data_IF_673253937648
#
_entry.id   IF_673253937648
#
_cell.length_a   1.000
_cell.length_b   1.000
_cell.length_c   1.000
_cell.angle_alpha   90.00
_cell.angle_beta   90.00
_cell.angle_gamma   90.00
#
_symmetry.space_group_name_H-M   'P 1'
#
loop_
_entity.id
_entity.type
_entity.pdbx_description
1 polymer ?
#
# COMPACT_ATOMS: atom_id res chain seq x y z
N UNK A 1 7.36 20.18 -7.44
CA UNK A 1 6.41 18.91 -6.93
C UNK A 1 7.81 17.97 -6.06
N UNK A 2 8.48 18.01 -5.06
CA UNK A 2 9.39 17.65 -4.77
C UNK A 2 9.83 17.47 -3.24
N UNK A 3 8.60 17.46 -2.60
CA UNK A 3 8.64 17.46 -1.01
C UNK A 3 7.13 17.00 0.18
N UNK A 4 6.71 16.25 -1.14
CA UNK A 4 5.64 15.44 -0.65
C UNK A 4 5.07 14.68 -1.34
N UNK A 5 3.89 13.44 -1.13
CA UNK A 5 3.57 12.53 -1.50
C UNK A 5 1.84 13.15 -1.67
N UNK A 6 2.14 12.79 -2.93
CA UNK A 6 0.65 12.53 -3.71
C UNK A 6 -0.08 11.36 -3.04
N UNK A 7 -1.28 11.43 -2.55
CA UNK A 7 -2.17 10.26 -1.73
C UNK A 7 -3.42 11.02 -1.88
N UNK A 8 -4.40 10.10 -2.40
CA UNK A 8 -6.04 10.54 -2.32
C UNK A 8 -6.84 9.67 -1.55
N UNK A 9 -8.15 10.19 -0.53
CA UNK A 9 -8.52 9.14 -0.31
C UNK A 9 -10.06 8.72 -0.80
N UNK A 10 -9.82 7.16 -1.14
CA UNK A 10 -11.09 6.70 -2.28
C UNK A 10 -11.88 6.44 -1.00
N UNK A 11 -13.35 7.18 -1.09
CA UNK A 11 -14.27 6.47 0.30
C UNK A 11 -14.97 5.04 -0.98
N UNK A 12 -15.34 4.59 -0.12
CA UNK A 12 -16.50 3.46 -0.41
C UNK A 12 -17.37 3.62 -0.89
N UNK A 13 -17.67 2.59 -2.23
CA UNK A 13 -18.69 2.70 -3.28
C UNK A 13 -19.47 1.24 -3.47
N UNK A 14 -20.39 1.90 -3.31
CA UNK A 14 -21.39 0.70 -3.81
C UNK A 14 -21.71 0.82 -5.24
N UNK A 15 -21.32 -0.79 -5.84
CA UNK A 15 -21.07 -0.41 -7.61
C UNK A 15 -22.77 -0.33 -8.35
N UNK A 16 -22.56 0.31 -9.28
CA UNK A 16 -23.74 0.50 -9.93
C UNK A 16 -24.25 -1.17 -10.51
N UNK A 17 -25.66 -1.41 -10.10
CA UNK A 17 -25.63 -2.97 -11.12
C UNK A 17 -26.36 -3.04 -12.46
N UNK A 18 -26.49 -2.11 -13.24
CA UNK A 18 -27.13 -1.82 -14.04
C UNK A 18 -26.60 -0.29 -15.05
N UNK A 19 -26.01 -0.09 -16.28
CA UNK A 19 -25.92 1.19 -17.22
C UNK A 19 -26.12 2.63 -16.96
N UNK A 20 -27.44 2.25 -15.75
CA UNK A 20 -28.43 3.86 -15.50
C UNK A 20 -27.90 4.28 -14.43
N UNK A 21 -28.14 3.29 -13.47
CA UNK A 21 -27.62 3.67 -11.95
C UNK A 21 -26.89 4.34 -12.06
N UNK A 22 -26.32 5.50 -11.40
CA UNK A 22 -24.59 6.23 -10.46
C UNK A 22 -24.45 4.87 -9.78
N UNK A 23 -23.02 4.94 -9.62
CA UNK A 23 -22.72 3.97 -8.44
C UNK A 23 -22.79 5.11 -7.03
N UNK A 24 -22.92 4.83 -6.13
CA UNK A 24 -23.23 5.43 -4.59
C UNK A 24 -22.31 5.30 -3.63
N UNK A 25 -21.66 6.78 -3.18
CA UNK A 25 -20.80 7.16 -2.66
C UNK A 25 -20.88 7.22 -1.19
N UNK A 26 -20.27 6.01 -0.61
CA UNK A 26 -20.14 6.44 0.77
C UNK A 26 -18.98 7.21 1.81
N UNK A 27 -19.65 8.65 1.54
CA UNK A 27 -18.51 9.62 2.50
C UNK A 27 -17.72 9.02 3.44
N UNK A 28 -18.81 8.74 4.68
CA UNK A 28 -18.30 8.38 6.00
C UNK A 28 -17.66 7.40 5.73
N UNK A 29 -16.85 6.96 5.28
CA UNK A 29 -15.81 5.41 4.86
C UNK A 29 -14.83 5.75 3.88
N UNK A 30 -13.76 5.66 4.14
CA UNK A 30 -12.48 5.56 3.21
C UNK A 30 -12.20 4.07 3.51
N UNK A 31 -12.01 3.67 1.83
CA UNK A 31 -11.67 2.30 1.87
C UNK A 31 -10.35 2.33 1.39
N UNK A 32 -9.96 3.29 0.39
CA UNK A 32 -8.35 3.14 0.13
C UNK A 32 -7.76 4.24 0.29
N UNK A 33 -6.22 4.41 0.41
CA UNK A 33 -5.64 5.60 0.02
C UNK A 33 -4.84 4.87 -1.11
N UNK A 34 -4.99 5.97 -2.63
CA UNK A 34 -4.45 6.04 -3.70
C UNK A 34 -3.14 6.89 -3.39
N UNK A 35 -2.07 5.78 -3.69
CA UNK A 35 -0.90 6.91 -3.35
C UNK A 35 0.59 7.18 -4.71
N UNK A 36 0.93 7.76 -4.10
CA UNK A 36 2.77 7.88 -5.29
C UNK A 36 3.72 7.09 -4.40
N UNK A 37 4.12 6.39 -5.17
CA UNK A 37 5.64 5.63 -4.36
C UNK A 37 6.43 6.89 -4.21
N UNK A 38 6.74 6.39 -2.85
CA UNK A 38 7.82 6.88 -2.16
C UNK A 38 9.28 7.16 -2.98
N UNK A 39 9.46 8.87 -3.42
CA UNK A 39 10.96 8.93 -3.40
C UNK A 39 11.83 8.82 -2.11
N UNK A 40 13.12 8.87 -2.44
CA UNK A 40 14.38 8.89 -1.48
C UNK A 40 13.67 9.54 -0.09
N UNK A 41 13.32 10.95 -0.39
CA UNK A 41 13.44 11.89 0.52
C UNK A 41 12.02 11.88 1.27
N UNK A 42 11.25 10.97 0.63
CA UNK A 42 9.69 11.22 1.08
C UNK A 42 9.47 10.17 1.68
N UNK A 43 10.10 9.02 2.40
CA UNK A 43 10.17 7.84 2.62
C UNK A 43 9.53 7.96 4.27
N UNK A 44 10.07 9.04 4.93
CA UNK A 44 9.56 9.33 6.10
C UNK A 44 7.97 9.75 6.18
N UNK A 45 7.94 10.62 5.14
CA UNK A 45 6.07 11.56 5.05
C UNK A 45 5.46 10.11 4.90
N UNK A 46 5.87 9.12 3.65
CA UNK A 46 5.00 7.83 3.60
C UNK A 46 4.94 6.78 4.82
N UNK A 47 5.77 6.80 5.88
CA UNK A 47 5.11 5.87 6.86
C UNK A 47 4.64 7.17 8.21
N UNK A 48 5.09 8.05 8.24
CA UNK A 48 4.03 8.88 8.96
C UNK A 48 2.40 8.94 8.33
N UNK A 49 2.75 8.83 7.32
CA UNK A 49 0.97 8.80 6.47
C UNK A 49 0.55 7.36 6.69
N UNK A 50 1.19 6.37 6.51
CA UNK A 50 0.91 5.35 7.50
C UNK A 50 -0.09 4.91 8.97
N UNK A 51 1.16 5.84 9.50
CA UNK A 51 0.75 5.74 10.80
C UNK A 51 -0.28 6.64 11.51
N UNK A 52 -0.44 7.89 11.08
CA UNK A 52 -1.54 8.90 11.07
C UNK A 52 -3.34 8.32 10.75
N UNK A 53 -3.01 7.55 9.50
CA UNK A 53 -3.98 6.88 8.99
C UNK A 53 -4.38 5.37 9.51
N UNK A 54 -3.34 5.02 10.50
CA UNK A 54 -3.29 3.33 10.76
C UNK A 54 -3.67 2.57 10.06
N UNK A 55 -3.06 2.64 8.71
CA UNK A 55 -2.84 1.59 7.80
C UNK A 55 -2.27 0.23 8.21
N UNK A 56 -2.93 -0.91 8.52
CA UNK A 56 -2.23 -2.35 8.41
C UNK A 56 -2.10 -2.81 6.93
N UNK A 57 -2.08 -2.53 6.05
CA UNK A 57 -2.59 -3.33 4.95
C UNK A 57 -2.06 -2.10 3.67
N UNK A 58 -0.91 -2.47 2.87
CA UNK A 58 -0.25 -1.89 1.70
C UNK A 58 -0.35 -3.05 0.60
N UNK A 59 -1.06 -2.51 -0.44
CA UNK A 59 -0.31 -2.75 -2.03
C UNK A 59 0.40 -2.39 -2.82
N UNK A 60 1.63 -2.49 -2.89
CA UNK A 60 2.79 -2.07 -4.15
C UNK A 60 2.51 -2.94 -5.23
N UNK A 61 2.38 -2.60 -6.38
CA UNK A 61 1.76 -2.12 -7.68
C UNK A 61 3.36 -1.93 -8.54
N UNK A 62 3.91 -1.64 -7.98
CA UNK A 62 5.87 -0.98 -8.91
C UNK A 62 6.79 -1.77 -8.71
N UNK A 63 7.68 -2.08 -9.35
CA UNK A 63 9.27 -2.24 -8.94
C UNK A 63 9.37 -0.66 -8.79
N UNK A 64 11.25 -1.16 -7.84
CA UNK A 64 11.46 0.15 -7.42
C UNK A 64 12.59 0.63 -8.53
N UNK A 65 12.21 -0.53 -9.81
CA UNK A 65 13.27 0.28 -11.08
C UNK A 65 12.67 -0.51 -12.10
N UNK A 66 12.33 0.35 -12.99
CA UNK A 66 11.86 -0.42 -14.44
C UNK A 66 12.08 0.58 -15.94
N UNK A 67 12.98 -0.39 -16.51
CA UNK A 67 13.67 -0.19 -17.65
C UNK A 67 14.28 0.97 -17.57
N UNK A 68 15.50 1.05 -16.20
CA UNK A 68 16.35 1.69 -15.61
C UNK A 68 15.91 3.20 -15.32
N UNK A 69 14.33 3.27 -15.10
CA UNK A 69 13.91 4.60 -14.57
C UNK A 69 13.44 3.76 -13.16
N UNK A 70 13.74 4.95 -12.22
CA UNK A 70 13.66 4.81 -10.76
C UNK A 70 11.86 4.74 -10.57
N UNK A 71 11.02 4.29 -10.26
CA UNK A 71 9.35 4.31 -9.67
C UNK A 71 9.15 4.13 -8.56
N UNK A 72 9.59 3.76 -7.86
CA UNK A 72 9.44 3.79 -6.03
C UNK A 72 10.94 3.91 -5.51
N UNK A 73 11.65 4.47 -4.22
CA UNK A 73 12.18 4.01 -3.01
C UNK A 73 11.93 3.03 -2.30
N UNK A 74 13.17 1.54 -2.17
CA UNK A 74 12.52 1.03 -0.86
C UNK A 74 12.28 1.61 0.21
N UNK A 75 11.41 1.28 0.75
CA UNK A 75 11.27 2.30 2.40
C UNK A 75 11.15 1.33 3.39
N UNK A 76 11.45 0.21 3.16
CA UNK A 76 11.64 -0.75 4.04
C UNK A 76 13.19 -1.35 4.53
N UNK A 77 13.17 -1.88 5.59
CA UNK A 77 15.10 -2.42 5.75
C UNK A 77 15.47 -3.73 4.75
N UNK A 78 16.44 -4.31 4.46
CA UNK A 78 16.68 -5.27 3.24
C UNK A 78 16.93 -6.53 4.11
N UNK A 79 16.75 -6.75 5.41
CA UNK A 79 16.55 -7.78 5.84
C UNK A 79 15.59 -7.84 7.28
N UNK A 80 15.39 -9.10 7.52
CA UNK A 80 14.55 -9.77 8.54
C UNK A 80 15.45 -9.54 9.58
N UNK A 81 14.21 -9.00 10.67
CA UNK A 81 14.52 -7.83 12.02
C UNK A 81 15.77 -7.39 11.98
N UNK A 82 15.91 -6.33 10.96
CA UNK A 82 16.26 -5.41 10.56
C UNK A 82 15.52 -3.97 11.36
N UNK A 83 16.18 -2.97 11.70
CA UNK A 83 15.08 -1.53 12.24
C UNK A 83 15.75 -0.56 11.10
N UNK A 84 14.63 0.29 10.36
CA UNK A 84 15.33 1.78 9.85
C UNK A 84 14.38 2.53 11.22
N UNK A 85 15.77 3.31 11.87
CA UNK A 85 14.77 4.60 11.99
C UNK A 85 14.93 5.89 11.26
N UNK A 86 13.71 6.58 11.44
CA UNK A 86 13.52 7.75 11.02
C UNK A 86 13.18 8.74 11.80
N UNK A 87 13.47 9.94 11.73
CA UNK A 87 12.86 10.80 12.64
C UNK A 87 12.30 11.90 11.96
N UNK A 88 11.17 12.37 12.30
CA UNK A 88 10.02 13.15 12.07
C UNK A 88 9.26 14.21 12.98
N UNK A 89 9.44 15.45 12.69
CA UNK A 89 8.67 16.42 13.54
C UNK A 89 9.38 16.28 15.11
N UNK A 90 10.43 16.10 15.32
CA UNK A 90 11.45 15.27 16.58
C UNK A 90 10.59 14.72 16.96
N UNK A 91 9.89 13.34 16.63
CA UNK A 91 9.47 12.01 17.01
C UNK A 91 10.43 10.78 16.22
N UNK A 92 10.92 10.06 16.56
CA UNK A 92 11.27 8.50 16.28
C UNK A 92 10.15 7.83 15.67
N UNK A 93 10.01 7.39 14.76
CA UNK A 93 9.49 6.23 13.75
C UNK A 93 10.29 5.27 13.46
N UNK A 94 10.32 3.65 13.95
CA UNK A 94 10.99 2.64 13.71
C UNK A 94 9.95 1.74 13.36
N UNK A 95 10.66 0.92 11.79
CA UNK A 95 9.89 0.30 11.32
C UNK A 95 11.30 -0.83 10.90
N UNK A 96 10.28 -2.05 11.72
CA UNK A 96 11.15 -3.27 11.75
C UNK A 96 10.40 -4.39 10.97
N UNK A 97 10.98 -4.80 9.61
CA UNK A 97 11.02 -6.14 9.25
C UNK A 97 11.00 -7.38 9.98
N UNK A 98 9.67 -7.51 10.26
CA UNK A 98 9.61 -9.12 11.20
C UNK A 98 9.32 -10.23 10.18
N UNK A 99 8.80 -10.25 8.65
CA UNK A 99 8.84 -11.55 8.20
C UNK A 99 8.84 -11.07 6.42
N UNK A 100 9.78 -11.84 5.79
CA UNK A 100 9.46 -11.53 4.40
C UNK A 100 9.20 -13.18 3.57
N UNK A 101 8.30 -12.95 2.68
CA UNK A 101 7.53 -14.53 2.46
C UNK A 101 7.72 -13.79 0.78
N UNK A 102 8.21 -14.74 0.01
CA UNK A 102 8.52 -15.08 -1.21
C UNK A 102 7.90 -15.52 -2.25
N UNK A 103 6.66 -15.54 -2.95
CA UNK A 103 6.25 -16.09 -3.45
C UNK A 103 6.53 -15.39 -5.50
N UNK A 104 6.14 -16.80 -6.44
CA UNK A 104 6.09 -16.44 -7.35
C UNK A 104 5.78 -15.10 -8.41
N UNK A 105 4.43 -14.63 -7.49
CA UNK A 105 3.93 -13.82 -8.19
C UNK A 105 3.85 -11.98 -7.28
N UNK A 106 4.11 -12.46 -6.11
CA UNK A 106 3.97 -11.49 -5.35
C UNK A 106 5.08 -11.59 -4.32
N UNK A 107 5.82 -10.54 -3.71
CA UNK A 107 6.12 -11.16 -2.07
C UNK A 107 5.22 -10.28 -0.70
N UNK A 108 5.19 -10.59 0.13
CA UNK A 108 4.32 -10.52 1.68
C UNK A 108 5.74 -10.08 2.65
N UNK A 109 5.36 -8.65 3.04
CA UNK A 109 6.65 -8.28 3.86
C UNK A 109 5.10 -8.06 5.33
N UNK A 110 5.69 -8.02 6.35
CA UNK A 110 5.66 -7.52 7.83
C UNK A 110 6.34 -6.64 8.32
N UNK A 111 5.76 -5.73 8.81
CA UNK A 111 6.69 -4.99 9.52
C UNK A 111 6.10 -4.71 10.80
N UNK A 112 6.48 -4.25 11.61
CA UNK A 112 6.68 -3.82 13.18
C UNK A 112 6.60 -1.81 13.22
N UNK A 113 5.39 -1.25 13.27
CA UNK A 113 5.85 0.06 13.23
C UNK A 113 5.89 0.97 14.98
N UNK A 114 6.08 1.73 15.16
CA UNK A 114 6.63 2.01 16.18
C UNK A 114 6.33 3.78 15.76
N UNK A 115 5.62 4.49 16.32
CA UNK A 115 5.42 5.90 15.72
C UNK A 115 4.84 6.84 17.39
N UNK A 116 6.52 7.35 17.78
CA UNK A 116 6.55 8.53 19.02
C UNK A 116 7.19 7.61 20.39
N UNK A 117 6.83 7.94 21.16
CA UNK A 117 7.30 7.35 22.78
C UNK A 117 6.45 6.25 23.06
N UNK A 118 5.48 5.78 23.07
CA UNK A 118 4.64 5.24 23.38
C UNK A 118 4.42 3.85 22.57
N UNK A 119 5.80 3.39 22.82
CA UNK A 119 6.28 1.50 22.49
C UNK A 119 4.93 0.62 22.70
N UNK A 120 4.25 0.84 23.35
CA UNK A 120 3.26 -0.31 24.43
C UNK A 120 2.65 -0.78 23.39
N UNK A 121 2.07 -0.28 21.57
CA UNK A 121 1.07 -0.96 20.83
C UNK A 121 1.81 -0.43 19.58
N UNK A 122 2.75 -1.50 19.48
CA UNK A 122 3.30 -1.68 17.78
C UNK A 122 2.18 -1.85 16.77
N UNK A 123 2.09 -1.20 15.81
CA UNK A 123 1.14 -1.41 14.77
C UNK A 123 2.00 -2.54 13.53
N UNK A 124 1.36 -3.45 13.38
CA UNK A 124 1.84 -4.26 12.10
C UNK A 124 0.99 -3.88 11.14
N UNK A 125 2.07 -3.65 10.09
CA UNK A 125 1.76 -3.38 8.84
C UNK A 125 2.09 -4.77 7.63
N UNK A 126 1.51 -4.79 7.09
CA UNK A 126 1.65 -6.03 5.94
C UNK A 126 1.56 -5.20 4.48
N UNK A 127 2.85 -5.56 3.72
CA UNK A 127 2.97 -5.00 2.54
C UNK A 127 2.58 -6.54 1.31
N UNK A 128 1.93 -6.16 0.94
CA UNK A 128 1.65 -7.07 -0.43
C UNK A 128 2.61 -6.91 -1.77
N UNK A 129 3.86 -6.94 -2.67
CA UNK A 129 4.01 -6.43 -3.36
C UNK A 129 4.13 -7.30 -4.65
N UNK A 130 3.46 -6.83 -5.56
CA UNK A 130 2.95 -7.33 -6.89
C UNK A 130 4.58 -7.69 -7.38
N UNK A 131 5.11 -8.97 -8.05
CA UNK A 131 6.83 -8.47 -8.84
C UNK A 131 6.62 -7.92 -10.38
N UNK A 132 5.18 -8.22 -10.89
CA UNK A 132 5.34 -8.31 -12.41
C UNK A 132 4.41 -7.79 -12.46
N UNK A 133 4.30 -6.29 -13.44
CA UNK A 133 3.23 -5.60 -13.86
C UNK A 133 4.09 -4.90 -14.71
N UNK A 134 4.02 -5.04 -16.02
CA UNK A 134 4.94 -4.66 -17.02
C UNK A 134 4.75 -3.22 -16.98
N UNK A 135 5.54 -2.51 -17.34
CA UNK A 135 5.47 -1.00 -17.97
C UNK A 135 5.00 -1.04 -19.24
N UNK A 136 3.98 0.08 -19.42
CA UNK A 136 3.33 0.14 -20.62
C UNK A 136 2.49 -1.08 -20.85
N UNK A 137 2.19 -2.12 -20.18
CA UNK A 137 1.33 -3.14 -20.13
C UNK A 137 0.06 -3.29 -19.29
N UNK A 138 -0.64 -4.57 -19.46
CA UNK A 138 -1.89 -5.14 -18.67
C UNK A 138 -0.75 -6.21 -17.61
N UNK A 139 -1.34 -6.51 -16.14
CA UNK A 139 -0.36 -8.07 -15.64
C UNK A 139 -0.99 -9.40 -16.53
N UNK A 140 -0.10 -10.41 -16.36
CA UNK A 140 -1.21 -11.13 -16.53
C UNK A 140 -1.78 -11.54 -15.41
N UNK A 141 -3.12 -11.57 -16.65
CA UNK A 141 -4.27 -12.24 -15.88
C UNK A 141 -4.62 -13.36 -14.52
N UNK A 142 -3.87 -14.90 -14.94
CA UNK A 142 -4.07 -15.25 -13.85
C UNK A 142 -2.86 -14.84 -12.54
N UNK A 143 -1.48 -14.07 -12.86
CA UNK A 143 -0.65 -13.28 -11.59
C UNK A 143 -1.68 -12.64 -10.82
N UNK A 144 -2.56 -11.57 -11.75
CA UNK A 144 -3.23 -10.55 -11.33
C UNK A 144 -4.19 -11.17 -10.48
N UNK A 145 -4.63 -12.15 -10.91
CA UNK A 145 -6.01 -12.92 -9.94
C UNK A 145 -5.29 -13.39 -8.57
N UNK A 146 -4.16 -14.16 -8.53
CA UNK A 146 -3.32 -14.64 -7.55
C UNK A 146 -3.57 -13.47 -6.56
N UNK A 147 -2.82 -12.47 -6.83
CA UNK A 147 -2.76 -11.03 -6.08
C UNK A 147 -3.62 -10.41 -5.63
N UNK A 148 -4.55 -10.52 -6.30
CA UNK A 148 -6.13 -10.06 -5.80
C UNK A 148 -6.76 -10.80 -5.03
N UNK A 149 -6.70 -12.02 -5.51
CA UNK A 149 -7.12 -13.58 -3.80
C UNK A 149 -6.49 -12.90 -2.96
N UNK A 150 -5.66 -13.12 -2.81
CA UNK A 150 -4.23 -13.14 -1.85
C UNK A 150 -4.88 -12.10 -0.98
N UNK A 151 -4.75 -10.60 -1.58
CA UNK A 151 -5.35 -9.67 -0.96
C UNK A 151 -6.75 -9.68 -0.01
N UNK A 152 -7.80 -10.17 -0.51
CA UNK A 152 -8.94 -10.53 -0.25
C UNK A 152 -8.89 -11.39 1.12
N UNK A 153 -7.93 -12.26 1.05
CA UNK A 153 -7.47 -13.26 2.02
C UNK A 153 -7.35 -12.36 3.33
N UNK A 154 -5.72 -11.87 3.19
CA UNK A 154 -5.25 -10.89 4.24
C UNK A 154 -6.21 -9.69 4.35
N UNK A 155 -7.31 -9.05 3.75
CA UNK A 155 -8.14 -7.95 3.98
C UNK A 155 -9.60 -8.38 5.32
N UNK A 156 -10.00 -9.57 4.66
CA UNK A 156 -10.40 -10.96 5.64
C UNK A 156 -10.25 -10.90 7.04
N UNK A 157 -8.83 -11.08 7.30
CA UNK A 157 -7.94 -11.47 8.24
C UNK A 157 -7.57 -10.34 9.30
N UNK A 158 -7.72 -9.08 8.22
CA UNK A 158 -6.95 -8.56 9.08
C UNK A 158 -7.75 -7.39 10.19
N UNK A 159 -7.08 -7.06 11.71
CA UNK A 159 -7.76 -7.18 12.63
C UNK A 159 -8.53 -5.52 12.80
N UNK A 160 -7.54 -4.80 11.79
CA UNK A 160 -8.45 -3.49 11.34
C UNK A 160 -9.05 -3.07 10.30
N UNK A 161 -10.58 -3.68 10.62
CA UNK A 161 -11.36 -3.55 9.50
C UNK A 161 -11.66 -2.04 9.15
N UNK A 162 -11.37 -1.17 9.79
CA UNK A 162 -11.94 0.30 9.46
C UNK A 162 -10.96 0.63 8.69
N UNK A 163 -9.53 0.38 9.10
CA UNK A 163 -8.53 1.10 7.70
C UNK A 163 -8.68 1.08 7.17
N UNK A 164 -8.12 2.04 5.91
CA UNK A 164 -8.12 2.28 4.58
C UNK A 164 -6.94 0.93 4.27
N UNK A 165 -6.78 0.75 3.01
CA UNK A 165 -5.83 0.11 2.33
C UNK A 165 -4.93 0.89 1.45
N UNK A 166 -3.33 1.21 1.86
CA UNK A 166 -2.73 1.90 1.03
C UNK A 166 -2.34 1.08 -0.43
N UNK A 167 -3.06 1.65 -1.63
CA UNK A 167 -2.48 0.81 -2.54
C UNK A 167 -1.52 2.14 -3.57
N UNK A 168 0.04 1.84 -3.30
CA UNK A 168 0.23 2.38 -4.35
C UNK A 168 1.09 1.99 -6.02
N UNK A 169 1.52 2.62 -7.00
CA UNK A 169 2.21 2.19 -7.71
C UNK A 169 3.21 3.38 -7.76
N UNK A 170 4.20 3.52 -9.05
CA UNK A 170 4.76 4.77 -9.52
C UNK A 170 3.95 6.02 -9.06
N UNK A 171 3.54 6.35 -10.10
CA UNK A 171 2.77 7.71 -10.05
C UNK A 171 1.31 7.48 -9.00
N UNK A 172 0.73 6.63 -8.47
CA UNK A 172 -0.69 6.48 -7.96
C UNK A 172 -1.84 6.29 -8.28
N UNK A 173 -1.82 6.34 -9.76
CA UNK A 173 -2.43 6.51 -10.50
C UNK A 173 -3.24 5.02 -11.83
N UNK A 174 -2.89 4.92 -12.30
CA UNK A 174 -2.97 3.90 -13.33
C UNK A 174 -3.02 2.44 -12.87
N UNK A 175 -1.89 2.12 -12.38
CA UNK A 175 -1.88 1.00 -11.68
C UNK A 175 -2.60 0.76 -10.39
N UNK A 176 -2.60 1.43 -9.73
CA UNK A 176 -3.77 2.20 -8.76
C UNK A 176 -5.06 2.14 -8.76
N UNK A 177 -5.39 2.51 -9.88
CA UNK A 177 -6.80 2.71 -9.86
C UNK A 177 -7.50 1.18 -10.74
N UNK A 178 -6.57 0.84 -11.90
CA UNK A 178 -7.10 -0.81 -11.88
C UNK A 178 -6.98 -1.56 -10.82
N UNK A 179 -6.50 -1.64 -9.66
CA UNK A 179 -6.06 -2.45 -8.90
C UNK A 179 -7.64 -2.41 -7.82
N UNK A 180 -7.71 -1.01 -7.59
CA UNK A 180 -9.00 -0.69 -6.93
C UNK A 180 -10.19 -1.09 -7.27
N UNK A 181 -10.17 -0.68 -8.88
CA UNK A 181 -11.39 -0.90 -9.62
C UNK A 181 -11.89 -2.17 -9.50
N UNK A 182 -11.16 -2.98 -10.00
CA UNK A 182 -11.09 -4.77 -9.75
C UNK A 182 -11.41 -5.38 -8.58
N UNK A 183 -11.06 -4.55 -7.38
CA UNK A 183 -11.24 -4.84 -5.91
C UNK A 183 -12.87 -4.73 -5.58
N UNK A 184 -13.34 -3.25 -6.15
CA UNK A 184 -14.60 -3.44 -6.11
C UNK A 184 -15.84 -3.65 -6.60
N UNK A 185 -15.41 -4.21 -7.75
CA UNK A 185 -16.19 -4.88 -8.52
C UNK A 185 -16.11 -6.47 -8.33
N UNK A 186 -15.27 -7.07 -7.76
CA UNK A 186 -14.99 -8.38 -7.97
C UNK A 186 -16.33 -8.96 -6.99
#
# INVERSE_FOLDING_TARGET
AEYYINASYIYAVTPCKDAYTAPQLDQSKVEYIAAQGPLKKTVVDFWEMIAENRISLIVMLTQLVEQNVPKCAAYWPDEVNATIIHMCHGKELAVTMISEEDYPSYVIRRFNLVSGADESEPAVVTQLHMKLWPDHGVPDLAEFATVLNEYQKLKMSDVNKDAPTLVHCSAGVGRTGIFIAADIIK
#
